data_IF_497700356503
#
_entry.id   IF_497700356503
#
_cell.length_a   1.000
_cell.length_b   1.000
_cell.length_c   1.000
_cell.angle_alpha   90.00
_cell.angle_beta   90.00
_cell.angle_gamma   90.00
#
_symmetry.space_group_name_H-M   'P 1'
#
loop_
_entity.id
_entity.type
_entity.pdbx_description
1 polymer ?
#
# COMPACT_ATOMS: atom_id res chain seq x y z
N UNK A 1 9.16 8.05 16.62
CA UNK A 1 10.09 7.03 16.21
C UNK A 1 11.10 7.92 17.37
N UNK A 2 11.30 7.02 18.57
CA UNK A 2 11.93 7.07 19.41
C UNK A 2 13.76 6.71 19.20
N UNK A 3 14.20 6.06 18.42
CA UNK A 3 15.39 5.92 18.14
C UNK A 3 15.86 7.31 17.74
N UNK A 4 15.09 7.82 16.48
CA UNK A 4 15.86 8.95 16.25
C UNK A 4 15.62 10.57 17.22
N UNK A 5 14.77 10.41 17.97
CA UNK A 5 15.34 11.52 18.91
C UNK A 5 16.34 11.18 20.21
N UNK A 6 16.75 9.41 20.39
CA UNK A 6 17.79 8.93 20.73
C UNK A 6 19.08 9.54 20.44
N UNK A 7 19.29 9.33 18.75
CA UNK A 7 20.42 9.86 18.61
C UNK A 7 20.80 11.38 18.27
N UNK A 8 19.40 12.18 17.99
CA UNK A 8 19.41 13.49 18.01
C UNK A 8 19.32 14.39 19.25
N UNK A 9 18.85 14.32 19.78
CA UNK A 9 18.53 14.70 21.07
C UNK A 9 19.36 14.46 22.56
N UNK A 10 19.44 12.98 22.51
CA UNK A 10 20.27 11.99 23.73
C UNK A 10 21.18 11.90 23.72
N UNK A 11 21.98 12.11 22.33
CA UNK A 11 23.48 11.87 21.87
C UNK A 11 23.53 10.14 22.09
N UNK A 12 22.59 9.75 21.97
CA UNK A 12 23.24 8.08 21.85
C UNK A 12 23.71 7.53 20.87
N UNK A 13 24.77 6.67 20.98
CA UNK A 13 25.62 6.41 19.19
C UNK A 13 24.73 5.20 18.58
N UNK A 14 24.69 4.94 17.56
CA UNK A 14 24.15 4.02 16.49
C UNK A 14 23.94 2.72 16.92
N UNK A 15 25.64 2.02 17.69
CA UNK A 15 25.68 0.78 18.17
C UNK A 15 24.73 0.33 20.00
N UNK A 16 24.48 1.59 20.27
CA UNK A 16 23.95 1.77 21.47
C UNK A 16 22.22 1.37 21.12
N UNK A 17 21.90 2.04 19.97
CA UNK A 17 20.57 2.23 19.59
C UNK A 17 20.30 0.68 18.67
N UNK A 18 20.91 0.38 18.06
CA UNK A 18 20.97 -0.73 17.63
C UNK A 18 20.93 -2.21 19.06
N UNK A 19 21.27 -2.17 19.80
CA UNK A 19 21.60 -2.64 21.29
C UNK A 19 20.11 -2.73 21.57
N UNK A 20 19.51 -1.71 21.98
CA UNK A 20 18.27 -0.89 22.88
C UNK A 20 16.97 -1.39 21.90
N UNK A 21 16.90 -1.40 20.21
CA UNK A 21 16.07 -1.90 19.57
C UNK A 21 16.04 -3.45 19.07
N UNK A 22 16.84 -3.96 19.27
CA UNK A 22 17.47 -4.97 18.68
C UNK A 22 17.07 -4.98 17.30
N UNK A 23 17.82 -4.29 16.45
CA UNK A 23 18.38 -3.82 15.18
C UNK A 23 19.46 -4.21 14.54
N UNK A 24 19.80 -4.28 13.68
CA UNK A 24 20.86 -4.53 13.02
C UNK A 24 21.52 -2.42 12.73
N UNK A 25 22.72 -2.51 12.85
CA UNK A 25 23.38 -0.82 13.08
C UNK A 25 23.05 -0.16 11.40
N UNK A 26 23.06 -1.26 10.61
CA UNK A 26 22.42 -0.56 9.58
C UNK A 26 21.29 0.01 9.28
N UNK A 27 20.20 -0.61 9.94
CA UNK A 27 18.79 -0.39 9.82
C UNK A 27 18.49 0.53 10.73
N UNK A 28 19.70 1.27 11.86
CA UNK A 28 19.90 2.54 12.68
C UNK A 28 19.84 3.57 11.55
N UNK A 29 21.19 3.13 11.20
CA UNK A 29 21.90 4.37 10.37
C UNK A 29 20.89 4.53 9.19
N UNK A 30 20.05 3.82 8.27
CA UNK A 30 18.95 4.23 7.16
C UNK A 30 18.03 5.05 7.69
N UNK A 31 17.66 4.89 9.26
CA UNK A 31 16.37 6.14 9.99
C UNK A 31 17.54 7.20 9.98
N UNK A 32 18.42 7.24 10.67
CA UNK A 32 19.15 8.84 10.70
C UNK A 32 19.19 9.14 9.14
N UNK A 33 19.81 8.39 8.27
CA UNK A 33 19.89 9.22 7.04
C UNK A 33 18.56 9.50 6.44
N UNK A 34 17.62 8.88 6.36
CA UNK A 34 16.18 9.24 5.72
C UNK A 34 15.52 10.39 6.49
N UNK A 35 15.67 10.42 7.62
CA UNK A 35 15.30 11.29 8.29
C UNK A 35 16.24 12.53 7.77
N UNK A 36 17.61 13.07 7.98
CA UNK A 36 18.25 13.97 7.78
C UNK A 36 18.23 14.24 6.54
N UNK A 37 17.60 13.48 5.44
CA UNK A 37 18.03 14.04 3.91
C UNK A 37 16.11 14.25 3.88
N UNK A 38 15.30 14.01 4.45
CA UNK A 38 13.94 13.77 3.71
C UNK A 38 13.04 14.85 5.56
N UNK A 39 13.28 14.75 6.55
CA UNK A 39 13.11 15.58 7.49
C UNK A 39 12.03 14.49 7.64
N UNK A 40 11.47 13.01 7.26
CA UNK A 40 10.55 12.52 7.38
C UNK A 40 10.97 11.01 7.84
N UNK A 41 10.31 10.45 8.95
CA UNK A 41 10.49 9.38 9.32
C UNK A 41 9.18 8.29 9.00
N UNK A 42 7.99 8.76 7.99
CA UNK A 42 6.95 7.82 7.90
C UNK A 42 7.95 6.79 7.03
N UNK A 43 6.87 5.50 6.81
CA UNK A 43 7.43 4.41 5.98
C UNK A 43 6.86 4.56 4.94
N UNK A 44 7.97 4.56 3.66
CA UNK A 44 7.54 4.77 2.29
C UNK A 44 6.79 3.28 2.04
N UNK A 45 5.74 4.13 0.97
CA UNK A 45 4.38 3.34 0.29
C UNK A 45 4.71 2.92 -0.85
N UNK A 46 5.28 1.92 -0.86
CA UNK A 46 5.61 1.23 -2.56
C UNK A 46 4.36 1.95 -2.92
N UNK A 47 4.57 2.22 -4.36
CA UNK A 47 2.95 2.47 -5.04
C UNK A 47 2.73 1.00 -6.15
N UNK A 48 1.86 0.61 -5.37
CA UNK A 48 1.04 -0.60 -6.30
C UNK A 48 0.97 -0.42 -7.04
N UNK A 49 2.13 -1.34 -8.45
CA UNK A 49 1.61 -1.26 -9.93
C UNK A 49 0.56 -2.02 -10.23
N UNK A 50 0.22 -2.88 -9.23
CA UNK A 50 -0.80 -3.92 -9.84
C UNK A 50 -2.52 -3.01 -9.47
N UNK A 51 -2.39 -2.03 -9.30
CA UNK A 51 -4.17 -1.59 -9.48
C UNK A 51 -4.43 -1.61 -10.43
N UNK A 52 -5.97 -1.93 -10.41
CA UNK A 52 -6.77 -1.26 -11.81
C UNK A 52 -6.70 -0.64 -12.06
N UNK A 53 -6.38 0.69 -13.37
CA UNK A 53 -6.50 1.72 -13.82
C UNK A 53 -8.28 2.55 -13.28
N UNK A 54 -8.19 3.62 -13.30
CA UNK A 54 -9.12 4.71 -12.83
C UNK A 54 -10.33 4.14 -13.91
N UNK A 55 -9.84 3.84 -15.32
CA UNK A 55 -11.05 3.31 -16.32
C UNK A 55 -11.61 1.72 -15.86
N UNK A 56 -10.64 1.25 -15.38
CA UNK A 56 -11.26 -0.31 -15.31
C UNK A 56 -11.83 -0.42 -13.86
N UNK A 57 -12.02 0.46 -13.03
CA UNK A 57 -12.68 0.60 -12.14
C UNK A 57 -14.03 1.65 -12.29
N UNK A 58 -14.11 2.67 -12.69
CA UNK A 58 -15.59 3.10 -14.01
C UNK A 58 -16.05 2.15 -14.28
N UNK A 59 -15.60 1.16 -14.96
CA UNK A 59 -16.14 0.37 -16.08
C UNK A 59 -16.89 -1.01 -15.15
N UNK A 60 -15.96 -1.01 -13.59
CA UNK A 60 -16.86 -2.18 -12.71
C UNK A 60 -18.09 -1.59 -12.11
N UNK A 61 -17.67 -0.47 -11.72
CA UNK A 61 -19.18 0.10 -10.65
C UNK A 61 -20.23 0.37 -11.73
N UNK A 62 -20.14 0.85 -13.36
CA UNK A 62 -21.27 1.06 -13.98
C UNK A 62 -21.73 -0.51 -14.47
N UNK A 63 -20.51 -1.48 -14.50
CA UNK A 63 -21.43 -2.63 -14.20
C UNK A 63 -22.64 -3.34 -13.23
N UNK A 64 -21.89 -2.96 -11.98
CA UNK A 64 -22.70 -3.34 -11.25
C UNK A 64 -23.96 -2.53 -11.34
N UNK A 65 -23.83 -0.78 -11.65
CA UNK A 65 -25.15 0.07 -11.57
C UNK A 65 -25.88 -0.75 -12.53
N UNK A 66 -25.74 -1.40 -13.70
CA UNK A 66 -26.85 -1.78 -14.76
C UNK A 66 -26.95 -3.33 -14.34
N UNK A 67 -26.17 -4.16 -13.47
CA UNK A 67 -26.27 -5.72 -13.09
C UNK A 67 -25.96 -5.75 -11.31
N UNK A 68 -27.06 -4.65 -10.42
CA UNK A 68 -27.25 -4.83 -9.04
C UNK A 68 -26.45 -6.13 -8.19
N UNK A 69 -27.44 -7.08 -8.87
CA UNK A 69 -26.71 -8.72 -8.08
C UNK A 69 -26.23 -9.42 -8.71
N UNK A 70 -25.03 -9.09 -9.68
CA UNK A 70 -24.27 -9.56 -10.42
C UNK A 70 -23.18 -10.11 -9.92
N UNK A 71 -23.01 -11.68 -9.37
CA UNK A 71 -21.59 -11.99 -8.76
C UNK A 71 -20.27 -11.78 -9.06
N UNK A 72 -19.57 -11.90 -8.01
CA UNK A 72 -17.79 -11.82 -8.68
C UNK A 72 -17.65 -12.45 -9.52
N UNK A 73 -17.71 -13.66 -9.85
CA UNK A 73 -17.27 -14.12 -10.88
C UNK A 73 -17.73 -13.68 -12.43
N UNK A 74 -19.13 -13.39 -12.41
CA UNK A 74 -19.99 -13.00 -13.32
C UNK A 74 -19.18 -11.57 -14.05
N UNK A 75 -19.11 -10.35 -12.52
CA UNK A 75 -17.84 -9.54 -12.82
C UNK A 75 -16.56 -9.66 -13.42
N UNK A 76 -15.50 -10.50 -12.61
CA UNK A 76 -14.65 -11.38 -13.29
C UNK A 76 -14.48 -11.70 -14.51
N UNK A 77 -15.55 -12.32 -14.97
CA UNK A 77 -15.79 -13.12 -16.39
C UNK A 77 -15.79 -11.77 -17.32
N UNK A 78 -16.96 -10.95 -17.15
CA UNK A 78 -16.82 -9.86 -17.95
C UNK A 78 -16.02 -8.50 -18.29
N UNK A 79 -15.18 -8.28 -16.94
CA UNK A 79 -13.94 -7.68 -16.96
C UNK A 79 -12.79 -8.14 -18.08
N UNK A 80 -12.63 -9.70 -18.12
CA UNK A 80 -11.81 -10.37 -18.85
C UNK A 80 -11.56 -10.40 -19.92
N UNK A 81 -13.53 -10.46 -20.75
CA UNK A 81 -13.66 -10.15 -22.13
C UNK A 81 -13.36 -8.82 -22.69
N UNK A 82 -13.43 -8.10 -21.44
CA UNK A 82 -13.75 -6.72 -21.97
C UNK A 82 -12.21 -5.77 -22.34
N UNK A 83 -11.29 -6.39 -20.92
CA UNK A 83 -10.09 -5.72 -20.95
C UNK A 83 -8.73 -6.61 -21.73
N UNK A 84 -9.21 -7.79 -21.59
CA UNK A 84 -7.94 -9.06 -22.09
C UNK A 84 -7.31 -9.27 -20.85
N UNK A 85 -7.62 -8.88 -19.92
CA UNK A 85 -6.56 -8.64 -18.43
C UNK A 85 -7.00 -9.83 -17.99
N UNK A 86 -6.47 -10.71 -16.88
CA UNK A 86 -6.86 -11.40 -15.97
C UNK A 86 -7.27 -10.35 -14.73
N UNK A 87 -8.42 -10.98 -13.76
CA UNK A 87 -8.24 -10.39 -12.49
C UNK A 87 -8.71 -11.19 -11.24
N UNK A 88 -8.44 -10.91 -10.46
CA UNK A 88 -8.68 -12.18 -8.76
C UNK A 88 -10.06 -11.43 -8.87
N UNK A 89 -10.86 -12.43 -8.21
CA UNK A 89 -12.13 -11.84 -7.19
C UNK A 89 -11.94 -10.79 -6.46
N UNK A 90 -10.73 -11.05 -6.12
CA UNK A 90 -10.63 -10.32 -4.39
C UNK A 90 -10.03 -8.43 -4.27
N UNK A 91 -9.31 -8.69 -6.20
CA UNK A 91 -9.55 -7.74 -6.85
C UNK A 91 -11.02 -6.54 -6.94
N UNK A 92 -11.70 -7.47 -7.72
CA UNK A 92 -13.34 -7.14 -7.91
C UNK A 92 -13.95 -6.63 -6.44
N UNK A 93 -13.47 -7.36 -5.67
CA UNK A 93 -14.15 -6.95 -4.09
C UNK A 93 -13.44 -6.29 -3.60
N UNK A 94 -12.38 -5.71 -3.54
CA UNK A 94 -11.76 -4.22 -2.80
C UNK A 94 -12.00 -3.13 -3.41
N UNK A 95 -12.19 -3.53 -5.27
CA UNK A 95 -12.28 -2.03 -6.08
C UNK A 95 -13.78 -1.58 -5.48
N UNK A 96 -14.70 -2.47 -5.08
CA UNK A 96 -16.26 -2.62 -5.07
C UNK A 96 -16.05 -1.73 -3.45
N UNK A 97 -15.27 -2.47 -2.27
CA UNK A 97 -15.30 -1.67 -1.23
C UNK A 97 -14.23 -0.48 -1.05
N UNK A 98 -13.96 0.56 -1.78
CA UNK A 98 -13.15 1.06 -2.62
C UNK A 98 -14.14 2.40 -2.44
N UNK A 99 -14.99 1.96 -2.94
CA UNK A 99 -16.50 2.78 -3.22
C UNK A 99 -17.72 2.94 -2.61
N UNK A 100 -17.54 1.84 -1.69
CA UNK A 100 -18.82 1.72 -0.78
C UNK A 100 -19.94 1.30 -1.11
N UNK A 101 -19.48 0.01 -1.39
CA UNK A 101 -20.59 -0.99 -2.28
C UNK A 101 -20.62 -1.96 -1.37
N UNK A 102 -21.35 -2.50 -0.67
CA UNK A 102 -20.97 -4.12 0.53
C UNK A 102 -22.69 -3.81 0.54
#
# INVERSE_FOLDING_TARGET
MHALYGYFYLGLSKQRLATIYNKHINTISNWIQRFASDNDYQRRSTKRNGQLTAEQREWLLDFYTRHPVAFLDEAKAAFEHKFTRFISISTVWRALRQHGLT
#
